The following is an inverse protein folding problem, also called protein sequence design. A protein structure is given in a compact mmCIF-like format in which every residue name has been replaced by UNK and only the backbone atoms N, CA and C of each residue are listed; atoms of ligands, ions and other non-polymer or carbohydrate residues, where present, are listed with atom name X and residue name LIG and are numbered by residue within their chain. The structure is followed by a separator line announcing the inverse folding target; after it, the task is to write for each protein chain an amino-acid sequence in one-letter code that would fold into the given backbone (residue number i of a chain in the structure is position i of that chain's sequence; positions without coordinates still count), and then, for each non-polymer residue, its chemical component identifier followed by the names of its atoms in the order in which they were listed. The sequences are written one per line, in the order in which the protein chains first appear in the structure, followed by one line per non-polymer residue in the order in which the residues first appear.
data_IF_602797274673
#
_entry.id   IF_602797274673
#
_cell.length_a   1.000
_cell.length_b   1.000
_cell.length_c   1.000
_cell.angle_alpha   90.00
_cell.angle_beta   90.00
_cell.angle_gamma   90.00
#
_symmetry.space_group_name_H-M   'P 1'
#
loop_
_entity.id
_entity.type
_entity.pdbx_description
1 polymer ?
#
# COMPACT_ATOMS: atom_id res chain seq x y z
N UNK A 1 -9.67 50.96 7.36
CA UNK A 1 -9.42 50.13 6.83
C UNK A 1 -9.53 48.61 7.60
N UNK A 2 -9.90 47.28 7.31
CA UNK A 2 -9.94 46.77 7.97
C UNK A 2 -8.59 45.86 8.26
N UNK A 3 -7.85 45.55 9.45
CA UNK A 3 -7.03 45.16 10.00
C UNK A 3 -6.40 43.90 8.87
N UNK A 4 -5.01 43.97 8.58
CA UNK A 4 -4.79 42.68 7.40
C UNK A 4 -4.65 41.62 8.09
N UNK A 5 -5.01 40.42 8.26
CA UNK A 5 -4.66 39.51 9.20
C UNK A 5 -3.06 39.03 9.06
N UNK A 6 -2.46 39.23 10.28
CA UNK A 6 -0.78 38.49 10.10
C UNK A 6 -0.55 37.02 9.40
N UNK A 7 0.16 36.43 9.45
CA UNK A 7 -0.19 35.07 8.74
C UNK A 7 -0.26 33.91 9.90
N UNK A 8 0.16 34.32 11.01
CA UNK A 8 -0.21 33.95 12.67
C UNK A 8 -1.38 33.95 12.62
N UNK A 9 -2.38 34.47 12.20
CA UNK A 9 -3.99 34.74 12.57
C UNK A 9 -4.40 33.85 11.57
N UNK A 10 -4.23 33.64 10.21
CA UNK A 10 -4.57 33.04 9.51
C UNK A 10 -4.06 31.26 9.55
N UNK A 11 -4.17 30.55 10.80
CA UNK A 11 -3.53 28.93 11.16
C UNK A 11 -5.27 28.59 10.72
N UNK A 12 -4.49 27.78 9.63
CA UNK A 12 -5.90 27.06 8.92
C UNK A 12 -5.56 25.36 9.59
N UNK A 13 -4.28 25.56 10.26
CA UNK A 13 -4.17 24.36 10.51
C UNK A 13 -3.52 23.61 11.94
N UNK A 14 -4.15 22.41 12.63
CA UNK A 14 -3.80 22.38 14.27
C UNK A 14 -2.12 21.47 14.07
N UNK A 15 -1.25 22.22 14.93
CA UNK A 15 -0.38 21.16 14.54
C UNK A 15 -0.10 20.23 15.56
N UNK A 16 -0.86 20.31 16.31
CA UNK A 16 -0.42 19.16 17.22
C UNK A 16 -1.44 17.86 17.19
N UNK A 17 -3.00 18.13 16.43
CA UNK A 17 -3.49 16.93 15.98
C UNK A 17 -2.99 16.29 14.55
N UNK A 18 -2.09 17.45 13.88
CA UNK A 18 -1.52 16.72 12.30
C UNK A 18 -0.28 16.40 12.57
N UNK A 19 0.47 16.25 13.69
CA UNK A 19 1.88 15.61 14.12
C UNK A 19 0.96 14.15 14.89
N UNK A 20 0.26 14.55 15.50
CA UNK A 20 -0.58 12.90 16.05
C UNK A 20 -0.95 11.88 14.59
N UNK A 21 -1.87 12.82 13.92
CA UNK A 21 -2.45 12.26 12.59
C UNK A 21 -1.03 11.52 11.88
N UNK A 22 -0.18 12.31 11.76
CA UNK A 22 1.19 11.64 10.84
C UNK A 22 1.86 10.08 11.44
N UNK A 23 1.78 10.17 12.58
CA UNK A 23 2.33 9.08 13.00
C UNK A 23 0.79 8.25 13.59
N UNK A 24 -0.40 8.26 13.15
CA UNK A 24 -1.67 7.52 13.14
C UNK A 24 -1.06 6.01 12.30
N UNK A 25 -1.09 5.13 12.83
CA UNK A 25 -0.92 3.24 12.04
C UNK A 25 -1.81 2.58 13.14
N UNK A 26 -2.43 1.72 10.91
CA UNK A 26 -3.07 0.84 11.78
C UNK A 26 -2.73 -1.07 11.20
N UNK A 27 -2.60 -1.49 12.40
CA UNK A 27 -2.21 -2.86 11.74
C UNK A 27 -2.16 -3.41 10.86
N UNK A 28 -3.63 -3.59 10.81
CA UNK A 28 -4.53 -4.85 9.91
C UNK A 28 -4.64 -4.29 8.79
N UNK A 29 -3.76 -2.83 8.17
CA UNK A 29 -4.08 -2.64 6.91
C UNK A 29 -2.42 -2.20 5.92
N UNK A 30 -2.55 -2.63 5.45
CA UNK A 30 -0.63 -3.27 4.85
C UNK A 30 -0.66 -2.98 3.27
N UNK A 31 -1.49 -1.90 3.03
CA UNK A 31 -1.51 -1.51 1.26
C UNK A 31 -0.31 -0.43 1.40
N UNK A 32 0.75 0.33 2.61
CA UNK A 32 1.39 0.64 2.53
C UNK A 32 2.98 -0.08 2.09
N UNK A 33 2.86 -1.49 2.35
CA UNK A 33 3.51 -2.51 1.84
C UNK A 33 3.87 -2.52 0.34
N UNK A 34 2.82 -2.60 -0.75
CA UNK A 34 2.30 -2.75 -1.68
C UNK A 34 2.88 -1.30 -2.33
N UNK A 35 2.22 -0.27 -1.82
CA UNK A 35 2.34 0.92 -2.49
C UNK A 35 3.09 2.12 -1.30
N UNK A 36 4.42 2.08 -1.19
CA UNK A 36 4.89 3.01 -0.21
C UNK A 36 4.40 4.39 -0.56
N UNK A 37 4.73 4.96 0.72
CA UNK A 37 4.24 6.71 0.07
C UNK A 37 5.70 7.34 -0.11
N UNK A 38 4.85 8.14 -1.44
CA UNK A 38 6.48 9.04 -1.63
C UNK A 38 5.21 10.68 -1.90
N UNK A 39 5.86 11.32 -0.79
CA UNK A 39 5.43 12.59 -0.91
C UNK A 39 6.37 13.43 -2.40
N UNK A 40 5.13 13.92 -2.74
CA UNK A 40 5.34 15.12 -4.20
C UNK A 40 5.26 16.57 -3.67
N UNK A 41 5.14 17.07 -4.05
CA UNK A 41 4.90 18.66 -4.18
C UNK A 41 3.63 19.46 -5.19
N UNK A 42 3.35 18.44 -6.27
CA UNK A 42 1.99 18.49 -7.21
C UNK A 42 1.18 17.15 -7.12
N UNK A 43 0.39 17.85 -7.04
CA UNK A 43 -1.22 16.93 -7.79
C UNK A 43 -0.88 16.11 -8.60
N UNK A 44 -0.25 16.40 -9.76
CA UNK A 44 -0.44 15.95 -11.22
C UNK A 44 1.56 15.42 -11.46
N UNK A 45 1.60 14.37 -12.52
CA UNK A 45 3.00 14.51 -12.70
C UNK A 45 2.95 13.04 -13.57
N UNK A 46 4.19 13.05 -14.03
CA UNK A 46 4.33 11.39 -14.17
C UNK A 46 5.36 10.06 -13.88
N UNK A 47 4.90 9.20 -13.60
CA UNK A 47 5.28 7.86 -13.34
C UNK A 47 6.48 7.52 -14.11
N UNK A 48 7.65 7.61 -13.44
CA UNK A 48 9.00 7.11 -14.22
C UNK A 48 8.60 5.48 -14.28
N UNK A 49 8.42 5.01 -15.35
CA UNK A 49 8.13 3.26 -15.98
C UNK A 49 10.05 3.06 -16.30
N UNK A 50 10.10 2.02 -15.94
CA UNK A 50 11.87 1.29 -15.86
C UNK A 50 11.26 0.43 -17.37
N UNK A 51 11.28 0.61 -18.22
CA UNK A 51 11.72 -0.37 -19.26
C UNK A 51 12.99 -1.50 -18.98
N UNK A 52 12.87 -2.84 -19.49
CA UNK A 52 13.97 -4.07 -20.09
C UNK A 52 15.46 -3.36 -20.13
N UNK A 53 15.38 -1.95 -20.78
CA UNK A 53 16.55 -1.04 -21.02
C UNK A 53 17.39 -0.70 -20.39
N UNK A 54 17.30 -0.73 -19.13
CA UNK A 54 17.91 -0.73 -18.00
C UNK A 54 18.72 -1.76 -17.42
N UNK A 55 18.52 -2.86 -18.28
CA UNK A 55 19.19 -4.26 -18.02
C UNK A 55 19.99 -4.40 -19.42
N UNK A 56 20.17 -4.37 -20.34
CA UNK A 56 20.60 -4.02 -21.78
C UNK A 56 22.16 -3.64 -21.58
N UNK A 57 23.43 -5.03 -21.59
CA UNK A 57 24.59 -4.85 -21.67
C UNK A 57 24.87 -3.69 -22.99
N UNK A 58 25.25 -2.76 -22.57
CA UNK A 58 26.30 -1.78 -23.36
C UNK A 58 27.41 -2.09 -24.00
N UNK A 59 27.73 -2.40 -25.42
CA UNK A 59 29.21 -2.42 -25.13
C UNK A 59 29.93 -0.93 -25.24
N UNK A 60 30.97 -1.00 -24.12
CA UNK A 60 31.69 0.30 -23.57
C UNK A 60 32.94 0.62 -24.38
N UNK A 61 33.41 -0.92 -24.94
CA UNK A 61 34.73 -0.95 -25.21
C UNK A 61 34.58 0.21 -26.56
N UNK A 62 35.77 1.09 -26.41
CA UNK A 62 36.47 2.47 -27.33
C UNK A 62 37.81 1.82 -28.04
N UNK A 63 38.03 2.17 -29.18
CA UNK A 63 39.54 2.58 -29.57
C UNK A 63 40.04 3.59 -28.98
N UNK A 64 41.35 3.77 -28.75
CA UNK A 64 41.62 5.15 -28.20
C UNK A 64 41.51 6.22 -29.57
N UNK A 65 41.35 7.46 -29.13
CA UNK A 65 40.72 8.67 -29.94
C UNK A 65 39.01 8.54 -30.79
N UNK A 66 38.56 7.26 -30.67
CA UNK A 66 37.44 6.63 -30.78
C UNK A 66 35.96 8.05 -30.19
N UNK A 67 35.18 8.20 -30.56
CA UNK A 67 34.18 8.94 -29.88
C UNK A 67 33.30 7.90 -28.72
N UNK A 68 33.35 8.57 -27.44
CA UNK A 68 32.18 8.07 -26.65
C UNK A 68 30.62 7.84 -26.82
N UNK A 69 30.50 6.28 -26.76
CA UNK A 69 28.91 6.03 -27.03
C UNK A 69 28.07 6.73 -26.05
N UNK A 70 27.00 7.23 -26.33
CA UNK A 70 25.96 7.55 -25.61
C UNK A 70 24.63 6.84 -25.65
N UNK A 71 24.85 6.55 -24.10
CA UNK A 71 23.26 5.77 -23.38
C UNK A 71 21.97 6.94 -23.33
N UNK A 72 20.96 6.89 -23.92
CA UNK A 72 19.52 7.54 -23.96
C UNK A 72 19.21 6.64 -22.99
N UNK A 73 18.57 7.71 -21.93
CA UNK A 73 17.49 7.05 -20.93
C UNK A 73 16.02 7.72 -21.75
N UNK A 74 14.89 6.65 -22.05
CA UNK A 74 13.83 7.22 -21.89
C UNK A 74 13.07 6.83 -20.66
N UNK A 75 12.29 8.13 -20.22
CA UNK A 75 11.40 8.26 -19.61
C UNK A 75 9.78 8.21 -20.14
N UNK A 76 9.37 7.28 -20.26
CA UNK A 76 8.19 7.09 -20.83
C UNK A 76 7.10 6.82 -19.60
N UNK A 77 6.65 7.50 -18.95
CA UNK A 77 5.74 8.22 -17.88
C UNK A 77 4.19 8.08 -18.41
N UNK A 78 3.67 7.06 -17.76
CA UNK A 78 2.27 7.69 -17.38
C UNK A 78 2.09 8.35 -16.76
N UNK A 79 0.77 9.36 -17.00
CA UNK A 79 0.13 10.38 -15.85
C UNK A 79 -0.15 9.61 -14.72
N UNK A 80 0.07 10.22 -13.06
CA UNK A 80 -0.74 10.31 -12.53
C UNK A 80 -1.53 11.33 -12.05
N UNK A 81 -2.84 11.39 -10.78
CA UNK A 81 -3.01 12.82 -10.67
C UNK A 81 -3.87 12.08 -9.50
N UNK A 82 -3.97 12.89 -8.35
CA UNK A 82 -3.68 12.95 -6.99
C UNK A 82 -4.92 13.34 -6.81
N UNK A 83 -6.26 12.78 -6.50
CA UNK A 83 -7.61 13.29 -6.00
C UNK A 83 -7.88 13.76 -4.43
N UNK A 84 -8.18 15.10 -4.35
CA UNK A 84 -8.01 15.94 -3.22
C UNK A 84 -8.88 14.96 -2.15
N UNK A 85 -8.86 14.23 -0.83
CA UNK A 85 -9.83 13.43 0.05
C UNK A 85 -9.92 14.44 1.54
N UNK A 86 -10.53 14.76 2.15
CA UNK A 86 -11.21 15.18 3.14
C UNK A 86 -12.43 14.77 3.74
N UNK A 87 -12.13 14.50 4.86
CA UNK A 87 -13.39 14.25 6.05
C UNK A 87 -13.23 14.47 7.16
N UNK A 88 -14.63 15.33 7.92
CA UNK A 88 -15.05 15.49 8.81
C UNK A 88 -15.47 14.88 10.17
N UNK A 89 -15.10 14.88 11.44
CA UNK A 89 -15.88 14.61 12.63
C UNK A 89 -16.69 15.98 13.38
N UNK A 90 -17.76 15.31 13.26
CA UNK A 90 -18.19 15.91 14.50
C UNK A 90 -18.97 15.35 15.75
N UNK A 91 -18.30 16.46 16.81
CA UNK A 91 -17.95 15.97 18.18
C UNK A 91 -19.27 17.02 18.95
N UNK A 92 -20.47 17.13 19.82
CA UNK A 92 -21.82 17.78 20.21
C UNK A 92 -20.96 17.95 21.24
N UNK A 93 -21.20 19.70 21.52
CA UNK A 93 -20.28 20.35 22.45
C UNK A 93 -21.11 19.19 24.45
N UNK A 94 -22.44 18.89 24.24
CA UNK A 94 -22.30 18.08 25.41
C UNK A 94 -21.77 17.32 25.45
N UNK A 95 -21.64 16.36 24.70
CA UNK A 95 -20.47 14.98 25.08
C UNK A 95 -19.05 15.65 25.39
N UNK A 96 -18.91 16.73 24.74
CA UNK A 96 -17.22 17.71 25.25
C UNK A 96 -17.47 18.27 26.48
N UNK A 97 -18.09 18.44 26.84
CA UNK A 97 -18.64 19.02 28.00
C UNK A 97 -18.94 17.82 29.00
N UNK A 98 -19.13 16.58 28.87
CA UNK A 98 -19.23 15.55 29.68
C UNK A 98 -18.13 14.28 29.45
N UNK A 99 -17.45 14.51 28.66
CA UNK A 99 -15.85 13.84 28.42
C UNK A 99 -15.12 14.79 29.29
N UNK A 100 -14.74 16.04 29.45
CA UNK A 100 -14.01 16.86 29.80
C UNK A 100 -13.84 16.74 31.69
N UNK A 101 -15.23 16.34 31.89
CA UNK A 101 -15.13 15.93 33.51
C UNK A 101 -14.93 14.10 33.89
N UNK A 102 -14.07 13.55 32.60
CA UNK A 102 -13.73 12.44 32.53
C UNK A 102 -12.35 12.58 32.36
N UNK A 103 -11.53 12.13 33.37
CA UNK A 103 -9.74 12.31 33.32
C UNK A 103 -9.21 11.14 32.36
N UNK A 104 -8.78 11.48 30.72
CA UNK A 104 -8.29 10.54 30.12
C UNK A 104 -8.80 10.56 28.85
N UNK A 105 -9.94 11.32 29.08
CA UNK A 105 -10.85 11.18 27.57
C UNK A 105 -10.37 12.31 26.36
N UNK A 106 -9.91 12.74 25.59
CA UNK A 106 -9.89 12.97 24.55
C UNK A 106 -10.63 13.17 23.36
N UNK A 107 -11.92 13.91 23.15
CA UNK A 107 -12.69 13.78 21.72
C UNK A 107 -12.21 14.03 21.02
N UNK A 108 -11.55 15.16 20.95
CA UNK A 108 -10.62 15.77 19.99
C UNK A 108 -9.91 14.61 18.91
N UNK A 109 -8.41 14.37 19.83
CA UNK A 109 -7.84 13.39 19.47
C UNK A 109 -8.98 11.76 18.61
N UNK A 110 -9.73 11.37 19.62
CA UNK A 110 -10.90 10.65 18.86
C UNK A 110 -11.51 10.49 17.54
N UNK A 111 -11.92 12.03 17.60
CA UNK A 111 -12.72 12.34 16.39
C UNK A 111 -11.22 12.45 15.42
N UNK A 112 -10.39 12.36 15.26
CA UNK A 112 -9.23 12.61 14.22
C UNK A 112 -9.48 11.35 13.68
N UNK A 113 -9.04 10.30 15.20
CA UNK A 113 -8.60 8.94 14.63
C UNK A 113 -9.49 8.40 13.90
N UNK A 114 -10.98 8.30 14.45
CA UNK A 114 -11.89 7.94 13.55
C UNK A 114 -12.09 8.46 12.22
N UNK A 115 -11.72 9.51 11.64
CA UNK A 115 -11.78 10.16 10.16
C UNK A 115 -10.80 9.66 9.58
N UNK A 116 -8.88 9.21 10.13
CA UNK A 116 -8.01 8.88 9.23
C UNK A 116 -8.53 7.33 9.89
N UNK A 117 -8.84 6.66 10.22
CA UNK A 117 -9.17 5.07 10.47
C UNK A 117 -10.04 4.47 8.60
N UNK A 118 -10.73 5.88 8.58
CA UNK A 118 -11.91 5.70 6.97
C UNK A 118 -11.20 5.79 6.14
N UNK A 119 -10.24 7.01 6.28
CA UNK A 119 -9.41 7.58 5.31
C UNK A 119 -8.44 6.31 4.53
N UNK A 120 -7.67 6.00 5.86
CA UNK A 120 -6.76 4.66 5.33
C UNK A 120 -7.21 3.20 4.61
N UNK A 121 -8.66 2.89 5.52
CA UNK A 121 -9.52 2.01 4.95
C UNK A 121 -9.75 2.42 3.37
N UNK A 122 -10.37 3.65 3.14
CA UNK A 122 -10.17 3.75 1.94
C UNK A 122 -8.91 3.55 0.48
N UNK A 123 -8.08 4.38 1.40
CA UNK A 123 -6.95 3.85 0.95
C UNK A 123 -6.22 2.36 0.50
N UNK A 124 -6.78 1.63 1.63
CA UNK A 124 -6.39 -0.16 1.60
C UNK A 124 -7.24 -0.65 0.37
N UNK A 125 -8.73 0.23 0.32
CA UNK A 125 -9.49 -0.55 -0.51
C UNK A 125 -8.92 -0.41 -2.03
N UNK A 126 -8.72 1.44 -2.49
CA UNK A 126 -8.11 1.21 -3.44
C UNK A 126 -7.16 0.69 -4.00
N UNK A 127 -6.08 0.45 -3.23
CA UNK A 127 -4.88 -0.11 -3.03
C UNK A 127 -5.00 -1.87 -3.79
N UNK A 128 -6.10 -2.03 -3.16
CA UNK A 128 -6.38 -3.78 -3.24
C UNK A 128 -6.93 -3.82 -4.82
N UNK A 129 -8.30 -2.80 -5.22
CA UNK A 129 -8.35 -2.74 -6.07
C UNK A 129 -7.65 -2.71 -7.19
N UNK A 130 -6.47 -1.78 -7.15
CA UNK A 130 -5.54 -1.96 -8.32
C UNK A 130 -4.74 -3.27 -8.13
N UNK A 131 -3.96 -3.74 -7.23
CA UNK A 131 -3.20 -5.24 -6.92
C UNK A 131 -3.90 -5.86 -7.25
N UNK A 132 -4.91 -6.49 -6.98
CA UNK A 132 -5.85 -7.75 -7.60
C UNK A 132 -7.04 -7.76 -8.97
N UNK A 133 -6.75 -6.77 -9.36
CA UNK A 133 -7.44 -6.46 -10.52
C UNK A 133 -6.49 -7.00 -11.89
N UNK A 134 -7.01 -8.40 -12.51
CA UNK A 134 -6.27 -9.07 -13.16
C UNK A 134 -5.77 -8.44 -15.16
N UNK A 135 -6.64 -7.17 -14.74
CA UNK A 135 -6.83 -6.71 -16.28
C UNK A 135 -5.63 -5.29 -16.09
N UNK A 136 -5.11 -4.92 -14.89
CA UNK A 136 -3.57 -4.65 -14.50
C UNK A 136 -2.20 -5.80 -15.29
N UNK A 137 -2.88 -6.48 -15.35
CA UNK A 137 -1.35 -7.64 -15.85
C UNK A 137 -1.32 -8.00 -16.73
N UNK A 138 -0.46 -8.28 -17.90
CA UNK A 138 -0.43 -9.28 -18.60
C UNK A 138 -0.51 -10.81 -18.15
N UNK A 139 -0.20 -11.48 -19.32
CA UNK A 139 -1.00 -12.97 -19.41
C UNK A 139 0.49 -13.94 -18.63
N UNK A 140 1.57 -13.89 -18.39
CA UNK A 140 2.78 -13.80 -18.08
C UNK A 140 3.16 -13.34 -16.33
N UNK A 141 1.96 -12.38 -16.07
CA UNK A 141 2.61 -11.87 -14.80
C UNK A 141 0.77 -12.34 -13.97
N UNK A 142 0.38 -13.25 -14.36
CA UNK A 142 -0.86 -13.23 -13.56
C UNK A 142 -1.38 -15.06 -13.72
N UNK A 143 -2.01 -15.65 -12.51
CA UNK A 143 -2.67 -16.75 -12.55
C UNK A 143 -4.08 -16.65 -12.23
N UNK A 144 -4.92 -17.59 -12.19
CA UNK A 144 -5.89 -17.79 -11.88
C UNK A 144 -6.29 -19.49 -11.49
N UNK A 145 -5.78 -19.50 -10.34
CA UNK A 145 -6.04 -21.26 -9.88
C UNK A 145 -7.45 -21.65 -10.18
N UNK A 146 -8.43 -22.31 -9.99
CA UNK A 146 -9.37 -22.97 -9.67
C UNK A 146 -9.26 -24.67 -9.59
N UNK A 147 -10.33 -25.18 -8.99
CA UNK A 147 -10.70 -26.32 -9.61
C UNK A 147 -9.68 -27.16 -8.09
N UNK A 148 -8.95 -27.73 -8.94
CA UNK A 148 -7.70 -28.51 -7.77
C UNK A 148 -6.48 -27.91 -7.63
N UNK A 149 -6.13 -26.99 -8.04
CA UNK A 149 -5.14 -25.56 -8.25
C UNK A 149 -5.04 -24.95 -6.86
N UNK A 150 -6.44 -24.47 -6.17
CA UNK A 150 -6.46 -24.22 -4.84
C UNK A 150 -5.87 -24.43 -4.16
N UNK A 151 -5.79 -23.27 -3.18
CA UNK A 151 -4.54 -24.08 -1.92
C UNK A 151 -5.32 -24.21 -0.67
N UNK A 152 -6.39 -24.60 -0.85
CA UNK A 152 -7.50 -25.64 -0.17
C UNK A 152 -7.49 -27.26 -0.74
N UNK A 153 -6.89 -27.20 -1.64
CA UNK A 153 -6.62 -28.76 -1.95
C UNK A 153 -5.28 -29.23 -1.66
N UNK A 154 -5.56 -30.21 -0.94
CA UNK A 154 -4.09 -31.04 -0.70
C UNK A 154 -3.11 -31.73 -1.85
N UNK A 155 -3.89 -31.48 -2.92
CA UNK A 155 -2.78 -31.91 -4.42
C UNK A 155 -1.90 -30.95 -4.84
N UNK A 156 -2.71 -29.58 -4.48
CA UNK A 156 -1.96 -28.13 -4.89
C UNK A 156 -0.55 -28.22 -4.99
N UNK A 157 0.26 -27.22 -4.91
CA UNK A 157 1.27 -26.88 -4.67
C UNK A 157 2.07 -25.23 -4.83
N UNK A 158 1.01 -24.56 -3.77
CA UNK A 158 1.36 -23.55 -3.30
C UNK A 158 2.95 -22.76 -3.43
N UNK A 159 4.03 -23.79 -2.99
CA UNK A 159 5.55 -23.17 -3.49
C UNK A 159 5.76 -23.57 -4.87
N UNK A 160 4.93 -24.12 -5.65
CA UNK A 160 5.44 -24.22 -7.21
C UNK A 160 5.20 -23.03 -7.77
N UNK A 161 3.79 -22.44 -7.02
CA UNK A 161 2.79 -21.47 -7.57
C UNK A 161 3.92 -19.85 -7.32
N UNK A 162 4.36 -19.98 -6.10
CA UNK A 162 4.75 -18.44 -6.07
C UNK A 162 6.05 -18.83 -6.42
N UNK A 163 7.28 -19.96 -6.70
CA UNK A 163 7.96 -20.10 -7.29
C UNK A 163 8.43 -19.25 -8.62
N UNK A 164 6.97 -19.76 -9.82
CA UNK A 164 6.50 -19.26 -10.88
C UNK A 164 6.35 -18.12 -11.25
N UNK A 165 5.91 -17.30 -10.24
CA UNK A 165 5.63 -15.79 -9.91
C UNK A 165 6.98 -15.28 -9.88
N UNK A 166 7.73 -15.66 -8.85
CA UNK A 166 9.21 -15.52 -8.56
C UNK A 166 9.78 -14.92 -9.59
N UNK A 167 9.44 -16.36 -10.47
CA UNK A 167 10.85 -16.37 -12.22
C UNK A 167 9.54 -15.50 -12.78
N UNK A 168 8.46 -15.41 -13.15
CA UNK A 168 7.88 -14.32 -14.06
C UNK A 168 8.41 -12.78 -13.56
N UNK A 169 8.46 -12.35 -12.42
CA UNK A 169 8.98 -11.36 -12.25
C UNK A 169 10.39 -10.95 -12.77
N UNK A 170 11.23 -11.95 -11.87
CA UNK A 170 12.84 -11.87 -12.42
C UNK A 170 12.72 -12.08 -13.75
N UNK A 171 12.32 -12.68 -14.74
CA UNK A 171 12.55 -12.72 -16.33
C UNK A 171 12.14 -11.17 -16.76
N UNK A 172 11.50 -10.63 -16.33
CA UNK A 172 10.76 -9.24 -17.21
C UNK A 172 11.50 -8.14 -16.26
N UNK A 173 12.17 -7.69 -14.96
CA UNK A 173 12.67 -7.02 -14.57
C UNK A 173 13.86 -7.20 -14.01
N UNK A 174 14.55 -8.10 -14.00
CA UNK A 174 16.11 -8.84 -13.60
C UNK A 174 16.10 -9.12 -12.04
N UNK A 175 15.37 -8.59 -11.27
CA UNK A 175 15.43 -8.77 -10.09
C UNK A 175 14.20 -9.97 -9.21
N UNK A 176 14.15 -10.64 -7.87
CA UNK A 176 13.04 -11.43 -7.42
C UNK A 176 12.10 -10.65 -7.28
N UNK A 177 11.01 -10.40 -6.80
CA UNK A 177 10.27 -9.77 -5.45
C UNK A 177 10.82 -9.76 -4.33
N UNK A 178 10.71 -9.00 -3.49
CA UNK A 178 11.53 -8.89 -2.28
C UNK A 178 10.11 -8.74 -1.66
N UNK A 179 8.72 -8.62 -1.56
CA UNK A 179 7.59 -8.60 -1.48
C UNK A 179 6.36 -9.53 -1.49
N UNK A 180 5.78 -9.97 -0.45
CA UNK A 180 4.37 -11.24 -0.46
C UNK A 180 3.15 -10.48 -0.18
N UNK A 181 2.61 -10.79 -0.80
CA UNK A 181 0.80 -9.99 0.34
C UNK A 181 -0.13 -11.26 0.24
N UNK A 182 -0.53 -11.42 0.92
CA UNK A 182 -1.40 -12.86 1.16
C UNK A 182 -2.82 -12.10 1.74
N UNK A 183 -3.77 -12.39 0.75
CA UNK A 183 -5.40 -12.28 1.77
C UNK A 183 -5.05 -13.36 3.31
N UNK A 184 -5.98 -13.15 3.81
CA UNK A 184 -6.11 -13.49 5.18
C UNK A 184 -6.52 -15.24 5.27
N UNK A 185 -7.62 -15.29 3.87
CA UNK A 185 -7.81 -16.52 3.38
C UNK A 185 -7.17 -17.38 3.01
N UNK A 186 -6.05 -16.87 1.95
CA UNK A 186 -5.06 -17.59 1.51
C UNK A 186 -3.99 -18.30 2.43
N UNK A 187 -3.96 -16.76 3.92
CA UNK A 187 -3.07 -17.44 4.71
C UNK A 187 -3.82 -18.57 5.41
N UNK A 188 -4.51 -18.58 5.81
CA UNK A 188 -5.32 -19.60 6.45
C UNK A 188 -5.56 -21.03 5.91
N UNK A 189 -5.25 -20.80 4.31
CA UNK A 189 -5.33 -21.94 3.62
C UNK A 189 -4.13 -22.74 3.70
N UNK A 190 -2.88 -21.90 3.72
CA UNK A 190 -1.81 -22.07 3.79
C UNK A 190 -1.04 -22.51 5.15
N UNK A 191 -1.68 -22.22 6.22
CA UNK A 191 -1.12 -22.98 7.30
C UNK A 191 -1.47 -24.38 7.68
N UNK A 192 -2.51 -24.77 6.85
CA UNK A 192 -2.89 -26.39 6.69
C UNK A 192 -2.75 -26.94 5.83
N UNK A 193 -2.02 -26.56 4.54
CA UNK A 193 -1.74 -27.22 3.19
C UNK A 193 -0.47 -28.24 3.68
N UNK A 194 -0.67 -29.44 3.53
CA UNK A 194 0.02 -30.48 3.47
C UNK A 194 1.77 -30.22 3.49
N UNK A 195 1.57 -30.10 1.99
CA UNK A 195 3.26 -29.96 1.50
C UNK A 195 3.61 -28.80 2.31
N UNK A 196 3.11 -27.53 2.80
CA UNK A 196 3.57 -26.63 3.06
C UNK A 196 4.41 -26.94 4.62
N UNK A 197 3.39 -27.95 5.79
CA UNK A 197 3.66 -28.78 6.59
C UNK A 197 4.87 -29.59 6.68
N UNK A 198 5.17 -30.38 5.83
CA UNK A 198 5.92 -30.98 5.48
C UNK A 198 7.20 -30.22 5.17
N UNK A 199 7.23 -29.21 4.49
CA UNK A 199 8.65 -28.30 4.85
C UNK A 199 8.76 -28.01 5.85
N UNK A 200 8.05 -27.47 6.86
CA UNK A 200 7.80 -27.06 8.35
C UNK A 200 8.71 -28.31 9.35
N UNK A 201 8.55 -29.51 8.43
CA UNK A 201 8.89 -30.62 10.15
C UNK A 201 10.12 -30.74 9.83
N UNK A 202 11.35 -30.75 8.80
CA UNK A 202 12.30 -30.61 8.57
C UNK A 202 13.00 -29.77 9.12
N UNK A 203 12.35 -28.59 10.00
CA UNK A 203 12.60 -27.56 10.65
C UNK A 203 12.63 -27.61 11.87
N UNK A 204 11.59 -28.68 11.96
CA UNK A 204 11.31 -28.42 13.85
C UNK A 204 10.32 -28.22 14.36
N UNK A 205 9.52 -27.46 13.80
CA UNK A 205 8.41 -26.08 13.98
C UNK A 205 7.34 -26.55 13.33
N UNK A 206 6.54 -27.09 14.17
CA UNK A 206 5.40 -27.67 14.06
C UNK A 206 3.73 -26.60 13.57
N UNK A 207 4.65 -25.41 13.70
CA UNK A 207 3.08 -24.18 13.17
C UNK A 207 4.01 -23.65 12.29
N UNK A 208 2.95 -23.04 11.58
CA UNK A 208 2.77 -22.09 9.93
C UNK A 208 3.40 -20.97 10.69
N UNK A 209 3.99 -20.33 10.86
CA UNK A 209 4.51 -19.18 10.90
C UNK A 209 4.79 -18.02 9.38
N UNK A 210 4.48 -16.87 9.85
CA UNK A 210 4.99 -16.39 8.64
C UNK A 210 6.70 -15.87 8.54
N UNK A 211 7.20 -16.23 9.57
CA UNK A 211 8.59 -16.12 9.47
C UNK A 211 9.22 -17.46 8.67
N UNK A 212 8.50 -18.96 8.74
CA UNK A 212 8.63 -20.26 8.13
C UNK A 212 8.55 -19.55 6.77
N UNK A 213 7.41 -19.14 6.04
CA UNK A 213 6.71 -18.57 5.12
C UNK A 213 7.78 -17.96 4.39
N UNK A 214 8.53 -16.80 4.90
CA UNK A 214 9.73 -16.20 4.44
C UNK A 214 10.58 -16.91 4.18
N UNK A 215 10.91 -17.91 4.95
CA UNK A 215 12.04 -18.92 4.37
C UNK A 215 11.78 -20.13 3.72
N UNK A 216 10.54 -20.25 3.24
CA UNK A 216 10.10 -21.50 2.33
C UNK A 216 9.82 -20.69 1.16
N UNK A 217 9.47 -19.76 0.99
CA UNK A 217 9.22 -18.79 -0.38
C UNK A 217 10.93 -18.23 -0.61
N UNK A 218 11.58 -17.73 0.41
CA UNK A 218 12.84 -17.47 -0.31
C UNK A 218 12.43 -15.18 -0.36
N UNK A 219 11.48 -15.13 0.45
CA UNK A 219 10.55 -13.41 0.30
C UNK A 219 10.89 -13.28 1.37
N UNK A 220 11.77 -11.84 1.48
CA UNK A 220 11.75 -10.81 2.68
C UNK A 220 10.39 -10.25 3.38
N UNK A 221 9.79 -9.88 2.56
CA UNK A 221 8.75 -9.05 3.05
C UNK A 221 7.19 -9.86 3.01
N UNK A 222 7.02 -10.97 3.81
CA UNK A 222 5.47 -11.29 3.81
C UNK A 222 4.31 -10.99 4.90
N UNK A 223 3.76 -10.09 4.19
CA UNK A 223 2.60 -9.74 5.13
C UNK A 223 1.21 -9.86 4.90
N UNK A 224 -0.07 -9.94 5.74
CA UNK A 224 -1.38 -10.62 5.84
C UNK A 224 -2.04 -9.90 6.02
N UNK A 225 -2.79 -9.15 4.68
CA UNK A 225 -4.08 -8.57 3.73
C UNK A 225 -5.03 -9.04 5.25
N UNK A 226 -5.44 -8.67 6.39
CA UNK A 226 -6.50 -8.74 7.12
C UNK A 226 -7.65 -7.63 7.43
N UNK A 227 -7.50 -6.39 6.74
CA UNK A 227 -8.80 -5.56 6.50
C UNK A 227 -9.73 -6.26 6.31
N UNK A 228 -11.16 -5.73 6.99
CA UNK A 228 -12.38 -5.71 6.36
C UNK A 228 -13.06 -4.54 5.87
N UNK A 229 -13.73 -4.45 4.96
CA UNK A 229 -14.76 -3.53 4.67
C UNK A 229 -16.17 -3.93 4.66
N UNK A 230 -17.34 -3.09 5.70
CA UNK A 230 -18.50 -3.31 5.36
C UNK A 230 -19.12 -2.63 4.27
N UNK A 231 -19.99 -4.00 3.44
CA UNK A 231 -20.61 -3.42 1.97
C UNK A 231 -21.81 -2.76 2.57
N UNK A 232 -22.64 -2.16 1.47
CA UNK A 232 -23.96 -1.49 1.28
C UNK A 232 -24.92 -2.55 2.20
N UNK A 233 -24.59 -3.96 2.05
CA UNK A 233 -25.48 -4.33 2.91
C UNK A 233 -25.50 -5.10 4.61
N UNK A 234 -24.18 -3.86 4.79
CA UNK A 234 -23.98 -4.44 6.26
C UNK A 234 -23.02 -5.70 6.33
N UNK A 235 -22.95 -5.89 5.38
CA UNK A 235 -21.28 -7.56 5.52
C UNK A 235 -20.22 -7.27 5.62
N UNK A 236 -19.54 -7.84 6.29
CA UNK A 236 -18.20 -7.94 6.23
C UNK A 236 -17.60 -8.37 4.86
N UNK A 237 -16.94 -7.70 3.94
CA UNK A 237 -15.96 -8.29 3.60
C UNK A 237 -14.35 -8.04 2.93
N UNK A 238 -13.56 -9.33 2.65
CA UNK A 238 -12.03 -9.55 3.06
C UNK A 238 -11.91 -8.16 1.77
N UNK A 239 -10.82 -6.83 2.26
CA UNK A 239 -10.60 -6.47 1.20
C UNK A 239 -9.74 -6.41 0.49
N UNK A 240 -9.07 -7.70 0.60
CA UNK A 240 -7.67 -8.26 -0.15
C UNK A 240 -8.49 -9.79 -0.69
N UNK A 241 -9.62 -10.25 -0.33
CA UNK A 241 -10.37 -11.41 -1.13
C UNK A 241 -9.33 -12.38 -0.65
N UNK A 242 -9.75 -13.54 -2.03
CA UNK A 242 -8.74 -14.33 -2.25
C UNK A 242 -7.71 -14.57 -3.04
N UNK A 243 -7.19 -13.21 -3.07
CA UNK A 243 -6.15 -13.18 -4.03
C UNK A 243 -4.60 -13.22 -3.06
N UNK A 244 -3.52 -13.30 -4.05
CA UNK A 244 -2.16 -13.20 -3.84
C UNK A 244 -1.27 -12.34 -4.36
N UNK A 245 -0.78 -11.74 -3.94
CA UNK A 245 0.44 -10.37 -5.05
C UNK A 245 1.75 -10.37 -4.71
N UNK A 246 2.55 -10.83 -5.20
CA UNK A 246 4.06 -11.04 -5.45
C UNK A 246 4.75 -9.58 -5.96
N UNK A 247 5.62 -8.69 -5.14
CA UNK A 247 5.87 -7.52 -5.81
C UNK A 247 7.51 -7.42 -5.92
N UNK A 248 8.42 -6.39 -6.41
CA UNK A 248 9.46 -6.36 -6.27
C UNK A 248 8.98 -4.71 -5.60
N UNK A 249 9.49 -3.89 -4.63
CA UNK A 249 9.06 -2.75 -4.03
C UNK A 249 10.20 -2.21 -3.89
N UNK A 250 10.59 -1.36 -4.27
CA UNK A 250 12.08 -0.40 -3.54
C UNK A 250 12.55 -0.32 -2.60
N UNK A 251 13.39 -1.05 -1.55
CA UNK A 251 13.54 -0.92 -0.61
C UNK A 251 14.29 0.50 0.16
N UNK A 252 13.69 1.71 0.27
CA UNK A 252 14.34 2.99 0.40
C UNK A 252 13.90 3.36 1.84
N UNK A 253 14.71 4.08 2.78
CA UNK A 253 14.33 4.70 3.85
C UNK A 253 14.05 6.07 3.58
N UNK A 254 14.11 6.63 2.38
CA UNK A 254 13.75 7.90 1.94
C UNK A 254 12.77 8.16 0.99
N UNK A 255 11.78 8.54 0.85
CA UNK A 255 10.29 8.26 0.51
C UNK A 255 10.63 8.61 -0.85
N UNK A 256 11.20 10.00 -0.77
CA UNK A 256 12.17 10.84 -2.34
C UNK A 256 13.13 10.36 -2.94
N UNK A 257 13.64 9.50 -2.30
CA UNK A 257 14.65 9.26 -3.23
C UNK A 257 14.05 7.65 -3.85
N UNK A 258 13.20 7.37 -3.76
CA UNK A 258 12.19 6.17 -4.30
C UNK A 258 12.13 5.79 -5.51
N UNK A 259 11.05 6.81 -5.50
CA UNK A 259 10.35 7.31 -6.75
C UNK A 259 10.85 7.37 -8.29
N UNK A 260 12.60 6.94 -7.95
CA UNK A 260 12.99 6.69 -9.09
C UNK A 260 13.71 5.83 -9.42
N UNK A 261 13.69 4.90 -8.57
CA UNK A 261 13.47 3.16 -8.41
C UNK A 261 12.72 1.97 -9.17
N UNK A 262 13.04 1.48 -9.67
CA UNK A 262 11.74 0.66 -10.26
C UNK A 262 11.04 -0.16 -9.24
N UNK A 263 9.71 -0.13 -9.01
CA UNK A 263 8.94 -0.58 -7.69
C UNK A 263 7.92 -0.68 -8.54
N UNK A 264 6.70 -2.10 -8.19
CA UNK A 264 5.71 -2.12 -8.51
C UNK A 264 4.68 -1.30 -8.32
N UNK A 265 4.42 -0.32 -7.02
CA UNK A 265 3.68 0.84 -7.42
C UNK A 265 4.34 1.51 -6.11
N UNK A 266 3.68 3.00 -5.62
CA UNK A 266 3.55 4.37 -5.13
C UNK A 266 2.30 4.71 -4.63
N UNK A 267 2.12 5.18 -3.52
CA UNK A 267 1.28 5.67 -2.70
C UNK A 267 1.80 7.59 -3.22
N UNK A 268 1.50 8.04 -4.13
CA UNK A 268 1.87 9.27 -4.06
C UNK A 268 1.04 9.93 -3.12
N UNK A 269 1.40 11.19 -2.40
CA UNK A 269 0.93 11.73 -1.24
C UNK A 269 1.63 13.05 -1.18
N UNK A 270 0.65 13.83 -1.32
CA UNK A 270 0.75 15.75 -1.24
C UNK A 270 2.02 15.77 0.15
N UNK A 271 3.22 16.28 -0.16
CA UNK A 271 4.25 16.91 1.26
C UNK A 271 3.32 17.31 2.13
N UNK A 272 3.47 16.79 3.28
CA UNK A 272 2.63 17.64 4.54
C UNK A 272 1.62 16.87 5.24
N UNK A 273 1.06 16.24 4.30
CA UNK A 273 0.13 15.17 4.96
C UNK A 273 0.07 13.95 5.22
N UNK A 274 -0.63 13.40 6.38
CA UNK A 274 -2.21 14.00 6.22
C UNK A 274 -1.74 15.15 7.33
N UNK A 275 -3.15 16.09 7.17
CA UNK A 275 -3.00 17.36 7.60
C UNK A 275 -4.42 17.51 8.39
N UNK A 276 -4.51 17.97 9.66
CA UNK A 276 -6.11 18.21 10.39
C UNK A 276 -6.02 20.00 10.43
N UNK A 277 -7.27 20.11 10.14
CA UNK A 277 -7.67 21.26 10.26
C UNK A 277 -7.84 21.91 11.46
N UNK A 278 -7.59 23.32 11.46
CA UNK A 278 -8.13 24.34 12.77
C UNK A 278 -9.56 24.18 13.38
N UNK A 279 -10.25 22.98 14.27
CA UNK A 279 -11.20 23.20 14.69
C UNK A 279 -12.50 24.20 14.88
N UNK A 280 -13.11 23.97 14.03
CA UNK A 280 -14.41 25.23 14.38
C UNK A 280 -15.57 24.51 14.99
N UNK A 281 -16.32 25.58 15.70
CA UNK A 281 -17.42 25.71 16.05
C UNK A 281 -18.88 25.90 15.32
N UNK A 282 -19.37 24.78 14.86
CA UNK A 282 -20.99 25.11 14.06
C UNK A 282 -21.65 25.24 15.05
N UNK A 283 -22.79 26.71 14.90
CA UNK A 283 -23.24 27.40 15.68
C UNK A 283 -24.98 26.37 15.54
N UNK A 284 -25.13 26.16 13.96
CA UNK A 284 -26.09 25.42 13.99
C UNK A 284 -26.41 23.78 14.66
N UNK A 285 -25.66 22.92 14.58
CA UNK A 285 -25.14 21.55 14.90
C UNK A 285 -25.12 21.82 16.47
N UNK A 286 -24.70 22.88 17.14
CA UNK A 286 -23.89 22.96 18.10
C UNK A 286 -23.45 22.16 18.58
N UNK A 287 -21.69 21.87 17.30
CA UNK A 287 -20.81 20.56 17.51
C UNK A 287 -19.24 21.53 17.47
N UNK A 288 -18.54 20.97 17.90
CA UNK A 288 -17.22 21.19 16.84
C UNK A 288 -16.84 20.44 15.81
N UNK A 289 -16.43 20.52 15.23
CA UNK A 289 -15.97 20.08 14.00
C UNK A 289 -14.37 20.25 13.43
N UNK A 290 -13.60 18.90 13.34
CA UNK A 290 -12.49 18.48 13.00
C UNK A 290 -12.32 17.23 11.95
N UNK A 291 -11.49 18.59 10.82
CA UNK A 291 -11.24 18.57 9.46
C UNK A 291 -10.28 17.40 9.50
N UNK A 292 -9.98 16.24 8.71
CA UNK A 292 -8.60 16.02 8.24
C UNK A 292 -8.58 15.92 6.58
N UNK A 293 -7.34 16.19 6.07
CA UNK A 293 -6.84 15.78 4.89
C UNK A 293 -6.21 15.13 4.14
N UNK A 294 -5.95 14.13 3.74
CA UNK A 294 -5.33 13.24 3.23
C UNK A 294 -5.04 12.79 1.84
N UNK A 295 -4.42 13.82 1.07
CA UNK A 295 -4.31 13.20 -0.72
C UNK A 295 -3.02 12.98 -0.77
N UNK A 296 -3.56 11.54 -1.16
CA UNK A 296 -2.92 10.69 -2.02
C UNK A 296 -3.46 9.79 -2.29
N UNK A 297 -2.88 9.01 -3.61
CA UNK A 297 -3.77 8.04 -4.54
C UNK A 297 -2.64 6.92 -4.85
N UNK A 298 -2.67 5.41 -5.01
CA UNK A 298 -2.09 4.52 -5.05
C UNK A 298 -2.13 4.62 -6.80
N UNK A 299 -0.50 4.39 -7.45
CA UNK A 299 -0.27 4.23 -8.72
C UNK A 299 0.46 3.31 -9.24
N UNK A 300 0.16 2.01 -10.16
CA UNK A 300 0.93 1.48 -10.34
C UNK A 300 1.99 1.73 -11.04
N UNK A 301 3.13 1.54 -11.12
CA UNK A 301 4.64 1.96 -11.41
C UNK A 301 5.08 1.39 -12.18
N UNK A 302 4.97 0.11 -12.24
CA UNK A 302 5.72 -1.14 -12.85
C UNK A 302 4.73 -2.42 -12.79
N UNK A 303 3.99 -2.54 -13.75
CA UNK A 303 2.89 -4.16 -13.87
C UNK A 303 4.42 -5.36 -13.71
N UNK A 304 5.29 -5.03 -14.69
CA UNK A 304 6.45 -6.06 -14.50
C UNK A 304 6.91 -6.62 -13.61
N UNK A 305 6.72 -5.77 -11.98
CA UNK A 305 7.29 -5.87 -11.13
C UNK A 305 6.43 -6.77 -10.11
N UNK A 306 5.23 -7.34 -10.57
CA UNK A 306 4.22 -7.35 -10.05
C UNK A 306 4.25 -9.28 -10.61
N UNK A 307 2.90 -9.58 -9.82
CA UNK A 307 2.38 -11.06 -9.97
C UNK A 307 1.33 -11.75 -9.01
N UNK A 308 0.50 -11.67 -9.77
CA UNK A 308 -1.04 -11.83 -9.55
C UNK A 308 -1.31 -13.28 -9.22
N UNK A 309 -1.80 -14.03 -7.91
CA UNK A 309 -2.42 -14.98 -8.03
C UNK A 309 -3.99 -15.06 -7.28
N UNK A 310 -4.55 -15.10 -8.57
CA UNK A 310 -6.14 -15.38 -7.89
C UNK A 310 -6.43 -16.44 -7.30
N UNK A 311 -7.69 -16.63 -6.44
CA UNK A 311 -8.31 -17.65 -6.41
C UNK A 311 -7.53 -18.36 -5.55
N UNK A 312 -6.11 -18.03 -4.91
CA UNK A 312 -5.49 -19.05 -4.05
C UNK A 312 -5.96 -19.13 -2.37
N UNK A 313 -7.14 -18.13 -1.57
CA UNK A 313 -7.81 -18.03 -0.53
C UNK A 313 -8.97 -19.16 -0.97
N UNK A 314 -9.65 -19.61 -2.02
CA UNK A 314 -10.76 -20.30 -2.27
C UNK A 314 -11.07 -21.54 -1.25
#
# INVERSE_FOLDING_TARGET
MPAQMTPGQVRVVDPILSEHARGYRQAQLVASVLFPFADVAAYGGRVIEFGKESFKVYNSKRAPGAATKRVRFGYEGKPYSIIPSALEAVVPREHMRDANAVPGINLATRAVNVVLRSQLLEYEVECAGIATNASNYDNDHKVTLTGTDVWSNDASDPASDVETGKEAVRASIGLYPNTMLLSATAFSKLKRHPKIIARSADSGIRKVTLDLLRQVFEIENIVVGAGVVAGADDEFGDVWGTSVVLAYVSPGSDVNANAEEPSYGYGYRIEGMPLVEEPYYDKNAKSWIYGVSNDASPVLAGMAAGYLIQGAGL
#
